data_IF_189324577493
#
_entry.id   IF_189324577493
#
_cell.length_a   1.000
_cell.length_b   1.000
_cell.length_c   1.000
_cell.angle_alpha   90.00
_cell.angle_beta   90.00
_cell.angle_gamma   90.00
#
_symmetry.space_group_name_H-M   'P 1'
#
loop_
_entity.id
_entity.type
_entity.pdbx_description
1 polymer ?
#
# COMPACT_ATOMS: atom_id res chain seq x y z
N UNK A 1 -45.47 11.57 -10.50
CA UNK A 1 -46.13 11.79 -9.50
C UNK A 1 -45.74 12.29 -8.50
N UNK A 2 -47.12 13.87 -8.12
CA UNK A 2 -46.58 14.62 -7.01
C UNK A 2 -46.55 14.34 -6.07
N UNK A 3 -45.58 14.68 -4.97
CA UNK A 3 -45.19 14.35 -3.72
C UNK A 3 -46.46 15.26 -2.64
N UNK A 4 -47.42 14.27 -3.07
CA UNK A 4 -48.93 13.96 -1.63
C UNK A 4 -48.21 13.79 -0.64
N UNK A 5 -49.21 14.39 0.81
CA UNK A 5 -49.01 13.93 1.51
C UNK A 5 -48.28 14.14 2.46
N UNK A 6 -47.62 15.99 2.52
CA UNK A 6 -46.83 15.83 4.14
C UNK A 6 -47.49 16.99 5.35
N UNK A 7 -48.35 17.70 4.42
CA UNK A 7 -48.59 18.51 4.98
C UNK A 7 -49.48 18.01 6.38
N UNK A 8 -50.36 17.09 6.43
CA UNK A 8 -51.28 16.62 7.57
C UNK A 8 -50.48 15.32 7.95
N UNK A 9 -49.39 14.77 7.99
CA UNK A 9 -48.97 13.59 8.57
C UNK A 9 -49.05 13.78 10.38
N UNK A 10 -49.28 12.91 10.63
CA UNK A 10 -49.21 12.99 12.38
C UNK A 10 -47.55 12.96 12.97
N UNK A 11 -47.11 13.87 13.54
CA UNK A 11 -45.58 13.90 13.54
C UNK A 11 -45.52 13.01 14.60
N UNK A 12 -43.98 12.04 14.26
CA UNK A 12 -43.59 11.04 15.07
C UNK A 12 -43.73 11.52 16.63
N UNK A 13 -43.21 10.62 17.55
CA UNK A 13 -42.93 11.23 18.90
C UNK A 13 -41.62 12.36 18.68
N UNK A 14 -40.40 12.24 17.62
CA UNK A 14 -39.41 12.57 17.80
C UNK A 14 -39.65 13.77 16.83
N UNK A 15 -40.16 13.99 15.63
CA UNK A 15 -41.23 15.14 15.53
C UNK A 15 -41.61 16.18 16.37
N UNK A 16 -42.25 15.95 17.40
CA UNK A 16 -42.41 16.35 18.93
C UNK A 16 -41.61 17.43 19.27
N UNK A 17 -40.52 16.28 19.56
CA UNK A 17 -39.39 16.56 20.28
C UNK A 17 -37.95 17.27 19.57
N UNK A 18 -38.45 18.58 18.75
CA UNK A 18 -36.90 19.06 17.97
C UNK A 18 -35.64 18.80 18.53
N UNK A 19 -35.57 19.07 19.68
CA UNK A 19 -34.11 19.10 20.21
C UNK A 19 -33.61 17.69 20.56
N UNK A 20 -34.55 16.87 20.65
CA UNK A 20 -34.32 15.29 20.86
C UNK A 20 -33.96 14.65 19.21
N UNK A 21 -34.66 14.89 18.60
CA UNK A 21 -34.63 14.90 17.19
C UNK A 21 -33.01 15.45 16.81
N UNK A 22 -32.93 16.60 16.95
CA UNK A 22 -31.36 17.11 16.23
C UNK A 22 -30.49 16.27 17.01
N UNK A 23 -30.51 16.06 18.59
CA UNK A 23 -29.25 15.61 19.05
C UNK A 23 -29.26 13.97 18.68
N UNK A 24 -30.42 13.15 18.04
CA UNK A 24 -30.28 12.14 17.68
C UNK A 24 -29.63 11.62 16.30
N UNK A 25 -29.70 12.59 15.55
CA UNK A 25 -29.79 12.80 14.19
C UNK A 25 -28.54 13.35 14.05
N UNK A 26 -27.75 14.04 14.94
CA UNK A 26 -26.02 14.36 15.03
C UNK A 26 -25.70 13.22 15.47
N UNK A 27 -26.12 12.74 16.53
CA UNK A 27 -25.39 11.20 17.30
C UNK A 27 -25.48 10.25 15.81
N UNK A 28 -26.00 10.16 14.76
CA UNK A 28 -26.41 9.18 14.13
C UNK A 28 -25.37 10.03 13.21
N UNK A 29 -25.42 10.87 12.70
CA UNK A 29 -24.24 11.57 11.74
C UNK A 29 -22.87 11.07 12.25
N UNK A 30 -22.00 11.00 13.26
CA UNK A 30 -21.49 11.02 13.90
C UNK A 30 -20.81 9.57 14.19
N UNK A 31 -21.63 8.88 14.01
CA UNK A 31 -21.69 7.27 13.31
C UNK A 31 -21.33 6.79 12.21
N UNK A 32 -21.81 7.58 11.72
CA UNK A 32 -21.58 6.86 10.10
C UNK A 32 -20.52 7.58 9.66
N UNK A 33 -19.74 8.30 10.22
CA UNK A 33 -18.08 8.76 9.88
C UNK A 33 -17.24 7.79 10.45
N UNK A 34 -17.93 7.35 11.46
CA UNK A 34 -16.62 6.64 11.79
C UNK A 34 -16.50 5.14 11.74
N UNK A 35 -15.59 4.98 10.77
CA UNK A 35 -14.79 4.09 10.28
C UNK A 35 -14.02 2.67 10.99
N UNK A 36 -14.53 1.79 11.36
CA UNK A 36 -14.25 1.21 12.68
C UNK A 36 -13.89 -0.27 11.64
N UNK A 37 -12.60 -0.71 12.53
CA UNK A 37 -12.27 -2.12 12.06
C UNK A 37 -11.27 -2.09 10.92
N UNK A 38 -11.49 -1.15 9.78
CA UNK A 38 -11.18 -1.02 8.63
C UNK A 38 -9.39 -0.57 8.87
N UNK A 39 -8.86 -1.28 8.26
CA UNK A 39 -7.11 -1.23 8.57
C UNK A 39 -7.15 -1.17 6.56
N UNK A 40 -6.70 -0.37 6.18
CA UNK A 40 -6.12 0.08 4.78
C UNK A 40 -5.28 -0.07 3.82
N UNK A 41 -3.81 0.14 4.90
CA UNK A 41 -2.86 0.00 4.08
C UNK A 41 -2.12 -1.32 5.59
N UNK A 42 -2.79 -2.30 5.86
CA UNK A 42 -2.51 -3.92 6.83
C UNK A 42 -1.05 -3.95 6.66
N UNK A 43 -0.30 -3.73 5.75
CA UNK A 43 0.95 -4.18 5.10
C UNK A 43 2.35 -3.23 5.56
N UNK A 44 1.62 -2.20 5.66
CA UNK A 44 2.43 -1.19 6.09
C UNK A 44 2.21 -0.36 7.38
N UNK A 45 1.63 -0.62 8.02
CA UNK A 45 0.61 -0.14 9.41
C UNK A 45 2.28 -0.60 10.43
N UNK A 46 2.43 0.50 10.94
CA UNK A 46 3.10 0.33 12.36
C UNK A 46 2.65 -0.29 13.54
N UNK A 47 3.38 -0.99 14.36
CA UNK A 47 2.43 -1.38 15.68
C UNK A 47 2.03 -0.17 16.80
N UNK A 48 2.82 1.09 16.41
CA UNK A 48 2.03 2.87 17.05
C UNK A 48 0.98 2.76 16.21
N UNK A 49 0.49 3.10 14.89
CA UNK A 49 -0.72 2.63 14.48
C UNK A 49 -1.88 1.88 15.01
N UNK A 50 -1.61 0.35 14.85
CA UNK A 50 -2.33 -0.70 15.75
C UNK A 50 -2.57 -0.18 17.29
N UNK A 51 -1.67 0.52 17.83
CA UNK A 51 -2.06 0.84 19.38
C UNK A 51 -2.54 1.55 19.60
N UNK A 52 -2.84 2.99 18.44
CA UNK A 52 -3.52 4.02 18.73
C UNK A 52 -5.00 4.08 18.64
N UNK A 53 -4.76 2.95 17.62
CA UNK A 53 -6.20 2.30 16.98
C UNK A 53 -7.12 1.17 18.07
N UNK A 54 -6.14 0.44 18.86
CA UNK A 54 -7.02 -0.02 19.67
C UNK A 54 -7.39 0.36 21.26
N UNK A 55 -6.21 1.32 21.14
CA UNK A 55 -7.09 2.63 22.71
C UNK A 55 -8.15 3.53 22.12
N UNK A 56 -8.10 3.79 20.73
CA UNK A 56 -9.63 4.33 20.59
C UNK A 56 -10.29 4.13 19.50
N UNK A 57 -11.25 3.79 19.69
CA UNK A 57 -12.33 3.06 17.81
C UNK A 57 -12.44 4.05 17.73
N UNK A 58 -11.80 5.44 17.68
CA UNK A 58 -12.73 6.97 16.84
C UNK A 58 -11.44 7.28 15.92
N UNK A 59 -10.00 6.17 16.20
CA UNK A 59 -8.83 6.62 15.67
C UNK A 59 -8.84 6.48 14.24
N UNK A 60 -9.27 7.10 13.26
CA UNK A 60 -8.67 6.90 11.71
C UNK A 60 -7.52 7.14 11.46
N UNK A 61 -6.37 6.36 11.67
CA UNK A 61 -5.16 7.04 11.60
C UNK A 61 -4.91 5.86 10.44
N UNK A 62 -4.65 6.44 8.87
CA UNK A 62 -3.79 6.01 7.84
C UNK A 62 -3.02 6.70 8.09
N UNK A 63 -1.54 5.70 7.24
CA UNK A 63 -0.50 6.48 6.69
C UNK A 63 -1.02 7.70 5.65
N UNK A 64 -0.19 8.73 5.89
CA UNK A 64 0.14 9.79 4.73
C UNK A 64 0.58 9.27 3.59
N UNK A 65 -0.25 10.16 2.43
CA UNK A 65 0.29 9.19 1.43
C UNK A 65 1.69 8.96 1.06
N UNK A 66 2.40 10.71 1.47
CA UNK A 66 4.03 10.86 1.55
C UNK A 66 4.93 9.35 2.25
N UNK A 67 4.14 8.99 3.10
CA UNK A 67 4.72 8.32 4.37
C UNK A 67 4.14 6.30 3.66
N UNK A 68 3.05 6.73 3.32
CA UNK A 68 2.80 5.25 2.08
C UNK A 68 3.94 5.35 1.02
N UNK A 69 4.13 5.89 0.11
CA UNK A 69 5.37 5.91 -0.97
C UNK A 69 6.57 5.76 -0.60
N UNK A 70 6.97 6.17 1.09
CA UNK A 70 8.51 6.24 1.34
C UNK A 70 8.58 4.68 1.58
N UNK A 71 7.80 4.40 2.28
CA UNK A 71 7.45 2.79 2.41
C UNK A 71 7.82 1.41 1.31
N UNK A 72 6.40 1.82 1.07
CA UNK A 72 6.69 1.36 -0.33
C UNK A 72 7.78 0.89 -1.10
N UNK A 73 8.59 1.99 -1.40
CA UNK A 73 10.06 2.03 -2.00
C UNK A 73 11.15 1.74 -1.28
N UNK A 74 10.86 1.55 0.26
CA UNK A 74 12.02 1.48 1.14
C UNK A 74 12.15 -0.14 0.37
N UNK A 75 10.83 -1.20 1.16
CA UNK A 75 10.81 -2.23 0.65
C UNK A 75 10.67 -2.57 -0.99
N UNK A 76 10.73 -2.29 -1.78
CA UNK A 76 11.58 -2.49 -3.27
C UNK A 76 12.33 -2.26 -3.20
N UNK A 77 13.42 -1.64 -2.75
CA UNK A 77 15.01 -1.52 -2.32
C UNK A 77 15.21 -2.99 -1.99
N UNK A 78 15.00 -3.00 -0.86
CA UNK A 78 15.21 -4.71 -0.61
C UNK A 78 14.93 -5.55 -1.06
N UNK A 79 13.78 -5.74 -1.35
CA UNK A 79 13.64 -6.94 -2.33
C UNK A 79 14.54 -7.03 -4.05
N UNK A 80 14.74 -6.00 -4.04
CA UNK A 80 15.92 -5.57 -4.78
C UNK A 80 17.09 -5.89 -4.67
N UNK A 81 17.70 -5.14 -3.71
CA UNK A 81 18.75 -6.04 -3.01
C UNK A 81 19.01 -7.35 -2.99
N UNK A 82 17.87 -8.11 -1.73
CA UNK A 82 17.80 -9.29 -1.72
C UNK A 82 17.79 -10.29 -2.51
N UNK A 83 17.24 -10.02 -4.05
CA UNK A 83 16.83 -10.77 -5.15
C UNK A 83 18.47 -10.96 -6.13
N UNK A 84 19.07 -9.54 -6.01
CA UNK A 84 20.42 -9.03 -6.68
C UNK A 84 21.65 -9.94 -5.75
N UNK A 85 21.52 -10.20 -4.83
CA UNK A 85 22.51 -10.99 -3.20
C UNK A 85 22.54 -12.94 -3.34
N UNK A 86 20.87 -13.41 -3.71
CA UNK A 86 20.75 -14.38 -4.00
C UNK A 86 21.13 -14.47 -5.57
N UNK A 87 20.91 -14.37 -6.53
CA UNK A 87 21.95 -14.38 -7.88
C UNK A 87 23.28 -14.55 -7.79
N UNK A 88 24.00 -13.60 -7.31
CA UNK A 88 25.11 -14.05 -6.86
C UNK A 88 25.81 -14.90 -6.12
N UNK A 89 25.07 -15.32 -5.23
CA UNK A 89 25.10 -16.51 -4.23
C UNK A 89 24.85 -17.82 -5.21
N UNK A 90 23.97 -17.88 -5.99
CA UNK A 90 23.89 -19.15 -6.86
C UNK A 90 24.93 -18.81 -8.14
N UNK A 91 25.19 -18.29 -9.07
CA UNK A 91 26.37 -17.71 -9.74
C UNK A 91 27.69 -18.68 -9.20
N UNK A 92 28.17 -18.04 -7.63
CA UNK A 92 29.17 -18.38 -7.16
C UNK A 92 29.19 -20.06 -6.82
N UNK A 93 28.03 -20.94 -7.04
CA UNK A 93 28.17 -22.67 -6.43
C UNK A 93 28.60 -23.07 -7.84
N UNK A 94 28.58 -22.31 -8.42
CA UNK A 94 28.89 -22.80 -10.11
C UNK A 94 30.18 -22.57 -10.87
N UNK A 95 30.99 -22.79 -10.68
CA UNK A 95 32.71 -22.63 -11.08
C UNK A 95 33.73 -23.68 -10.56
N UNK A 96 33.45 -24.77 -10.39
CA UNK A 96 35.02 -25.34 -10.41
C UNK A 96 34.47 -26.47 -10.96
N UNK A 97 34.63 -27.11 -12.84
CA UNK A 97 35.10 -28.32 -13.38
C UNK A 97 35.53 -27.55 -14.71
N UNK A 98 36.64 -28.38 -14.87
CA UNK A 98 37.61 -27.72 -16.30
C UNK A 98 37.38 -28.35 -17.39
N UNK A 99 36.88 -28.39 -18.40
CA UNK A 99 36.96 -29.41 -19.43
C UNK A 99 37.26 -29.04 -20.77
N UNK A 100 38.32 -28.21 -21.22
CA UNK A 100 39.22 -29.13 -22.45
C UNK A 100 38.17 -28.09 -23.94
N UNK A 101 39.17 -27.72 -24.28
CA UNK A 101 39.06 -27.44 -25.91
C UNK A 101 38.40 -28.04 -27.53
N UNK A 102 37.83 -27.99 -28.22
CA UNK A 102 37.82 -27.76 -29.22
C UNK A 102 37.61 -26.76 -30.48
N UNK A 103 38.55 -26.42 -31.64
CA UNK A 103 37.89 -25.24 -32.38
C UNK A 103 37.32 -25.89 -33.09
N UNK A 104 36.25 -25.50 -34.31
CA UNK A 104 36.66 -25.00 -35.63
C UNK A 104 34.80 -24.26 -36.51
N UNK A 105 35.83 -23.19 -36.61
CA UNK A 105 34.92 -22.05 -38.38
C UNK A 105 33.77 -22.36 -38.56
N UNK A 106 33.36 -21.17 -39.13
CA UNK A 106 34.09 -19.63 -39.19
C UNK A 106 32.75 -19.03 -39.62
N UNK A 107 32.34 -17.78 -39.53
CA UNK A 107 31.36 -16.71 -39.62
C UNK A 107 31.88 -15.29 -39.33
N UNK A 108 32.44 -14.64 -40.47
CA UNK A 108 32.49 -13.64 -40.63
C UNK A 108 31.44 -12.26 -40.14
N UNK A 109 31.94 -11.31 -39.01
CA UNK A 109 31.68 -9.69 -39.64
C UNK A 109 31.81 -9.15 -38.44
N UNK A 110 32.80 -7.94 -38.80
CA UNK A 110 33.43 -6.66 -38.33
C UNK A 110 33.89 -6.47 -36.86
N UNK A 111 35.48 -6.64 -36.64
CA UNK A 111 35.72 -5.56 -35.34
C UNK A 111 36.57 -4.60 -35.89
N UNK A 112 36.11 -3.55 -35.04
CA UNK A 112 36.25 -2.19 -34.60
C UNK A 112 35.13 -1.26 -33.75
N UNK A 113 35.53 -0.64 -32.50
CA UNK A 113 36.82 -0.37 -31.66
C UNK A 113 36.61 -0.44 -29.78
N UNK A 114 36.71 -0.45 -29.81
CA UNK A 114 36.84 -0.41 -27.92
C UNK A 114 37.58 0.90 -27.78
N UNK A 115 37.19 1.48 -27.09
CA UNK A 115 38.14 3.10 -26.44
C UNK A 115 37.70 2.69 -24.60
N UNK A 116 38.93 2.56 -24.24
CA UNK A 116 39.11 2.41 -22.82
C UNK A 116 40.46 3.20 -22.81
N UNK A 117 41.02 4.27 -21.98
CA UNK A 117 42.06 4.65 -21.10
C UNK A 117 41.35 6.05 -20.53
N UNK A 118 41.86 6.21 -18.96
CA UNK A 118 42.20 5.48 -18.15
C UNK A 118 43.41 6.84 -17.67
N UNK A 119 43.42 7.77 -17.43
CA UNK A 119 44.36 8.15 -15.89
C UNK A 119 43.02 8.58 -15.08
#
# INVERSE_FOLDING_TARGET
>A
MAPGGKINRPKTELGKKLFKRRRLLSKQKRKKHRIVGAVVDEGLITKHHLKKRSTSSRANITLSGKKKRKLLKQLQYMEKEKSSMEVEMETKKRTSAPRQRKQKKNGSSSADVEMLDVE
#
